data_IF_392647882855
#
_entry.id   IF_392647882855
#
_cell.length_a   1.000
_cell.length_b   1.000
_cell.length_c   1.000
_cell.angle_alpha   90.00
_cell.angle_beta   90.00
_cell.angle_gamma   90.00
#
_symmetry.space_group_name_H-M   'P 1'
#
loop_
_entity.id
_entity.type
_entity.pdbx_description
1 polymer ?
#
# COMPACT_ATOMS: atom_id res chain seq x y z
N UNK A 1 8.76 6.12 -5.69
CA UNK A 1 7.62 5.40 -5.24
C UNK A 1 7.93 5.00 -3.81
N UNK A 2 7.13 4.80 -2.30
CA UNK A 2 6.62 4.47 -1.48
C UNK A 2 6.19 3.09 -1.40
N UNK A 3 7.20 2.31 -0.43
CA UNK A 3 6.56 1.13 0.16
C UNK A 3 6.67 1.21 1.30
N UNK A 4 5.15 0.56 2.45
CA UNK A 4 5.59 0.27 3.77
C UNK A 4 5.71 -0.94 4.02
N UNK A 5 6.52 -0.72 5.18
CA UNK A 5 7.40 -2.38 5.56
C UNK A 5 6.38 -3.28 6.29
N UNK A 6 6.14 -3.79 6.05
CA UNK A 6 5.15 -5.01 6.72
C UNK A 6 4.87 -6.30 6.51
N UNK A 7 6.07 -7.06 7.11
CA UNK A 7 6.32 -8.54 7.37
C UNK A 7 5.74 -9.52 6.24
N UNK A 8 4.15 -9.52 5.99
CA UNK A 8 3.69 -10.25 5.30
C UNK A 8 2.85 -10.00 4.18
N UNK A 9 3.15 -8.70 3.55
CA UNK A 9 2.14 -8.24 2.65
C UNK A 9 3.23 -7.16 1.69
N UNK A 10 3.18 -7.24 0.91
CA UNK A 10 3.67 -6.02 -0.57
C UNK A 10 2.70 -4.97 -0.84
N UNK A 11 3.02 -3.67 0.13
CA UNK A 11 2.10 -2.66 0.08
C UNK A 11 2.83 -1.20 -0.56
N UNK A 12 2.64 -0.93 -1.78
CA UNK A 12 3.01 0.36 -2.23
C UNK A 12 2.61 1.14 -2.88
N UNK A 13 2.85 3.01 -3.29
CA UNK A 13 2.22 3.88 -3.60
C UNK A 13 3.10 4.22 -4.51
N UNK A 14 2.49 4.56 -5.88
CA UNK A 14 3.56 5.41 -6.61
C UNK A 14 2.63 6.63 -7.47
N UNK A 15 3.35 7.36 -8.17
CA UNK A 15 3.16 8.69 -8.79
C UNK A 15 2.79 7.71 -10.24
N UNK A 16 1.89 7.97 -11.21
CA UNK A 16 1.87 8.25 -12.14
C UNK A 16 2.19 9.48 -12.63
N UNK A 17 2.99 9.12 -13.70
CA UNK A 17 3.50 10.58 -14.29
C UNK A 17 2.77 11.21 -15.33
N UNK A 18 2.03 10.46 -16.16
CA UNK A 18 1.06 10.54 -17.33
C UNK A 18 -0.20 11.65 -16.35
N UNK A 19 -0.50 10.95 -15.87
CA UNK A 19 -2.16 11.18 -15.06
C UNK A 19 -2.07 12.13 -13.67
N UNK A 20 -0.10 12.29 -13.20
CA UNK A 20 -0.30 13.01 -12.16
C UNK A 20 -0.64 12.46 -10.84
N UNK A 21 -2.14 11.64 -10.85
CA UNK A 21 -2.51 11.10 -9.80
C UNK A 21 -1.21 9.53 -9.02
N UNK A 22 -1.55 9.40 -7.40
CA UNK A 22 -1.04 8.24 -7.03
C UNK A 22 -2.02 7.16 -6.59
N UNK A 23 -0.94 6.24 -7.10
CA UNK A 23 -1.99 4.87 -7.05
C UNK A 23 -1.74 3.87 -5.48
N UNK A 24 -1.66 3.09 -4.99
CA UNK A 24 -1.82 2.13 -4.27
C UNK A 24 -1.99 0.67 -4.33
N UNK A 25 -1.23 0.02 -4.20
CA UNK A 25 -1.58 -1.57 -4.65
C UNK A 25 -0.87 -2.27 -3.11
N UNK A 26 -1.64 -3.17 -2.89
CA UNK A 26 -1.54 -4.18 -1.92
C UNK A 26 -1.47 -6.08 -2.56
N UNK A 27 -0.58 -6.41 -1.93
CA UNK A 27 -0.12 -8.46 -2.32
C UNK A 27 -0.02 -8.43 -0.92
N UNK A 28 -0.67 -10.04 -0.70
CA UNK A 28 -0.16 -10.91 0.33
C UNK A 28 1.02 -11.41 0.12
N UNK A 29 2.21 -11.90 0.90
CA UNK A 29 3.25 -12.99 0.79
C UNK A 29 2.69 -14.37 1.06
N UNK A 30 2.03 -14.64 1.14
CA UNK A 30 1.47 -16.00 1.74
C UNK A 30 0.46 -16.72 0.51
N UNK A 31 0.37 -15.91 -1.03
CA UNK A 31 -0.27 -17.07 -1.80
C UNK A 31 -1.51 -17.31 -1.56
N UNK A 32 -2.60 -16.41 -0.78
CA UNK A 32 -3.98 -16.14 -0.46
C UNK A 32 -3.78 -15.71 -2.05
N UNK A 33 -4.91 -15.96 -2.61
CA UNK A 33 -5.29 -15.02 -3.91
C UNK A 33 -5.85 -14.01 -3.84
N UNK A 34 -4.65 -13.04 -5.14
CA UNK A 34 -4.76 -11.67 -5.52
C UNK A 34 -6.50 -11.45 -5.69
N UNK A 35 -6.61 -10.60 -4.07
CA UNK A 35 -7.44 -9.41 -5.31
C UNK A 35 -6.83 -8.26 -4.63
N UNK A 36 -5.59 -7.75 -5.37
CA UNK A 36 -5.01 -6.39 -5.36
C UNK A 36 -5.95 -5.21 -4.90
N UNK A 37 -6.32 -4.60 -3.62
CA UNK A 37 -7.34 -3.45 -3.26
C UNK A 37 -6.20 -2.79 -4.01
N UNK A 38 -7.15 -1.54 -4.57
CA UNK A 38 -6.20 -0.83 -5.36
C UNK A 38 -7.26 0.88 -5.74
N UNK A 39 -6.35 1.81 -5.62
CA UNK A 39 -7.20 2.87 -6.12
C UNK A 39 -6.01 4.12 -6.35
N UNK A 40 -6.90 4.98 -6.97
CA UNK A 40 -6.24 6.43 -7.26
C UNK A 40 -6.74 7.78 -6.15
N UNK A 41 -5.52 8.38 -6.28
CA UNK A 41 -5.82 9.84 -5.07
C UNK A 41 -5.11 10.54 -4.81
N UNK A 42 -4.79 11.12 -3.63
CA UNK A 42 -3.32 12.07 -3.64
C UNK A 42 -2.67 11.13 -2.67
N UNK A 43 -1.92 11.61 -2.36
CA UNK A 43 -0.20 11.07 -2.03
C UNK A 43 -0.58 10.27 -0.76
N UNK A 44 -1.19 11.43 0.04
CA UNK A 44 -1.98 10.84 1.59
C UNK A 44 -2.94 9.60 1.66
N UNK A 45 -4.15 9.68 0.93
CA UNK A 45 -5.13 9.64 0.90
C UNK A 45 -4.50 7.63 0.22
N UNK A 46 -3.82 7.55 -0.60
CA UNK A 46 -3.52 6.52 -0.92
C UNK A 46 -2.68 5.63 0.56
N UNK A 47 -1.46 6.75 0.80
CA UNK A 47 -1.07 6.13 2.32
C UNK A 47 -1.78 5.26 3.68
N UNK A 48 -3.01 6.28 3.64
CA UNK A 48 -3.90 6.11 4.39
C UNK A 48 -4.94 4.54 3.83
N UNK A 49 -5.38 4.63 3.06
CA UNK A 49 -6.14 3.64 2.22
C UNK A 49 -5.25 2.28 2.57
N UNK A 50 -3.74 2.46 1.79
CA UNK A 50 -3.16 1.29 2.23
C UNK A 50 -2.69 0.76 3.30
N UNK A 51 -2.68 1.16 4.50
CA UNK A 51 -2.76 0.96 5.74
C UNK A 51 -4.37 0.22 6.38
N UNK A 52 -5.43 1.33 5.67
CA UNK A 52 -6.77 0.82 6.48
C UNK A 52 -7.01 -1.04 5.77
N UNK A 53 -6.65 -1.29 4.43
CA UNK A 53 -6.79 -2.48 3.81
C UNK A 53 -6.03 -3.60 4.66
N UNK A 54 -4.85 -3.58 4.75
CA UNK A 54 -4.23 -4.28 5.99
C UNK A 54 -5.01 -4.56 6.88
N UNK A 55 -5.46 -3.29 7.75
CA UNK A 55 -5.90 -3.38 8.71
C UNK A 55 -6.97 -4.41 8.85
N UNK A 56 -7.88 -4.06 7.95
CA UNK A 56 -9.25 -4.56 7.80
C UNK A 56 -9.17 -5.82 7.57
N UNK A 57 -8.05 -6.46 6.94
CA UNK A 57 -8.02 -8.06 6.33
C UNK A 57 -7.09 -9.16 7.13
N UNK A 58 -6.19 -8.63 8.16
CA UNK A 58 -5.47 -9.13 9.28
C UNK A 58 -6.36 -9.05 10.66
N UNK A 59 -6.85 -8.43 10.36
CA UNK A 59 -7.20 -7.37 12.02
C UNK A 59 -6.09 -7.11 13.16
N UNK A 60 -5.10 -6.25 12.25
CA UNK A 60 -3.87 -6.17 13.53
C UNK A 60 -3.34 -4.84 13.04
N UNK A 61 -3.34 -4.15 14.21
CA UNK A 61 -2.53 -2.75 14.01
C UNK A 61 -1.62 -2.26 13.73
N UNK A 62 -1.41 -1.86 12.52
CA UNK A 62 0.36 -1.57 12.03
C UNK A 62 0.91 -0.69 13.24
N UNK A 63 0.87 -0.68 14.29
CA UNK A 63 1.28 0.26 15.29
C UNK A 63 3.17 0.78 14.35
N UNK A 64 3.43 -0.05 13.97
CA UNK A 64 5.18 0.30 13.99
C UNK A 64 5.56 0.31 12.16
N UNK A 65 5.05 0.09 11.39
CA UNK A 65 5.30 0.56 9.69
C UNK A 65 5.63 1.60 9.52
N UNK A 66 7.04 1.87 8.92
CA UNK A 66 7.16 3.25 8.21
C UNK A 66 6.88 3.07 6.69
N UNK A 67 6.52 4.48 6.38
CA UNK A 67 6.52 4.44 4.73
C UNK A 67 8.10 4.77 4.61
N UNK A 68 8.94 3.67 3.16
CA UNK A 68 10.26 3.93 3.02
C UNK A 68 9.77 4.53 1.68
N UNK A 69 10.48 5.96 1.18
CA UNK A 69 10.50 6.28 -0.05
C UNK A 69 11.52 5.03 -1.14
N UNK A 70 11.28 4.72 -2.07
CA UNK A 70 12.30 3.70 -3.00
C UNK A 70 12.16 4.12 -4.14
N UNK A 71 13.45 4.48 -4.64
CA UNK A 71 13.57 4.76 -5.83
C UNK A 71 12.92 3.51 -6.98
N UNK A 72 12.25 3.65 -7.97
CA UNK A 72 11.55 3.57 -8.87
C UNK A 72 11.93 2.76 -9.66
#
# INVERSE_FOLDING_TARGET
MYKLDVPDANVRVWKDLESGYWHYSFAYLDGSAHYGDSGWGSERWCKEQAKAVYYVRKHKFIKRAKWKRVDL
#
